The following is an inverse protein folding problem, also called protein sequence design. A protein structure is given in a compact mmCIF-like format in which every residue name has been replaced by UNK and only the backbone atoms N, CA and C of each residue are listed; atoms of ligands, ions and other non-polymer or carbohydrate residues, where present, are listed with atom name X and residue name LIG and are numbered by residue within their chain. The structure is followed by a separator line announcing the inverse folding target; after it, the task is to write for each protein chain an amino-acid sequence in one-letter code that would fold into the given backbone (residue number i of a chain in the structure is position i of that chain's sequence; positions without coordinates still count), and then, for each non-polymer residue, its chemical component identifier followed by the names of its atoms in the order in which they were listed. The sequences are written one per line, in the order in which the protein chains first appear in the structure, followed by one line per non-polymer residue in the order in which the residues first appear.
data_IF_654035558979
#
_entry.id   IF_654035558979
#
_cell.length_a   1.000
_cell.length_b   1.000
_cell.length_c   1.000
_cell.angle_alpha   90.00
_cell.angle_beta   90.00
_cell.angle_gamma   90.00
#
_symmetry.space_group_name_H-M   'P 1'
#
loop_
_entity.id
_entity.type
_entity.pdbx_description
1 polymer ?
#
# COMPACT_ATOMS: atom_id res chain seq x y z
N UNK A 1 14.79 44.13 25.56
CA UNK A 1 14.30 45.22 24.67
C UNK A 1 15.64 44.81 23.31
N UNK A 2 16.66 43.89 23.82
CA UNK A 2 17.92 43.54 23.11
C UNK A 2 17.47 42.53 21.39
N UNK A 3 16.27 42.08 21.54
CA UNK A 3 16.31 41.14 20.16
C UNK A 3 15.26 41.78 18.73
N UNK A 4 14.65 43.00 19.27
CA UNK A 4 13.64 43.24 17.88
C UNK A 4 14.95 43.82 16.56
N UNK A 5 16.13 44.51 17.49
CA UNK A 5 17.06 45.14 16.25
C UNK A 5 18.26 44.64 15.94
N UNK A 6 18.18 43.26 15.75
CA UNK A 6 19.69 41.82 15.10
C UNK A 6 18.15 41.88 13.84
N UNK A 7 16.99 41.23 14.16
CA UNK A 7 16.44 41.16 12.92
C UNK A 7 15.80 42.06 12.07
N UNK A 8 16.20 43.37 12.44
CA UNK A 8 16.10 44.47 11.68
C UNK A 8 17.12 45.00 10.53
N UNK A 9 18.24 44.21 11.22
CA UNK A 9 20.09 44.69 10.29
C UNK A 9 19.86 43.45 9.62
N UNK A 10 19.75 42.13 10.17
CA UNK A 10 19.90 41.08 9.21
C UNK A 10 18.74 41.14 7.83
N UNK A 11 17.69 41.45 7.80
CA UNK A 11 16.46 41.82 7.10
C UNK A 11 17.13 43.03 5.96
N UNK A 12 17.59 43.68 6.49
CA UNK A 12 18.31 44.85 5.45
C UNK A 12 19.18 44.24 5.07
N UNK A 13 20.01 43.68 5.15
CA UNK A 13 21.30 43.72 4.84
C UNK A 13 21.12 42.48 4.01
N UNK A 14 19.86 41.18 4.08
CA UNK A 14 19.25 40.25 2.53
C UNK A 14 18.91 41.07 1.80
N UNK A 15 17.51 41.81 2.08
CA UNK A 15 17.05 42.57 1.25
C UNK A 15 18.35 43.75 0.16
N UNK A 16 19.14 44.34 0.78
CA UNK A 16 20.02 44.73 0.14
C UNK A 16 20.59 43.66 -1.45
N UNK A 17 21.24 42.70 -0.47
CA UNK A 17 22.02 41.64 -0.93
C UNK A 17 21.15 40.63 -2.54
N UNK A 18 19.50 40.70 -1.85
CA UNK A 18 18.57 40.07 -3.23
C UNK A 18 18.53 41.57 -4.35
N UNK A 19 18.45 42.60 -3.83
CA UNK A 19 18.27 43.95 -5.23
C UNK A 19 19.90 43.88 -5.92
N UNK A 20 21.19 43.70 -5.21
CA UNK A 20 22.03 43.69 -5.90
C UNK A 20 22.15 42.45 -6.64
N UNK A 21 22.35 41.21 -6.36
CA UNK A 21 21.94 39.79 -7.06
C UNK A 21 21.09 40.26 -8.50
N UNK A 22 20.19 40.87 -8.09
CA UNK A 22 18.79 40.90 -9.02
C UNK A 22 19.36 42.26 -10.05
N UNK A 23 20.37 43.09 -9.88
CA UNK A 23 20.56 44.00 -10.43
C UNK A 23 22.20 43.52 -11.40
N UNK A 24 22.85 42.69 -10.74
CA UNK A 24 24.39 41.86 -11.43
C UNK A 24 23.61 40.70 -12.25
N UNK A 25 22.69 40.27 -12.05
CA UNK A 25 22.10 38.95 -12.89
C UNK A 25 21.45 39.30 -14.06
N UNK A 26 21.83 40.76 -14.81
CA UNK A 26 21.34 41.33 -16.36
C UNK A 26 23.14 41.38 -16.94
N UNK A 27 24.08 41.55 -16.19
CA UNK A 27 25.00 41.33 -17.06
C UNK A 27 25.77 39.69 -16.93
N UNK A 28 25.20 38.65 -17.03
CA UNK A 28 25.77 37.13 -17.10
C UNK A 28 26.75 37.08 -16.38
N UNK A 29 26.98 35.68 -15.80
CA UNK A 29 28.36 35.00 -15.50
C UNK A 29 29.48 36.02 -15.51
N UNK A 30 30.10 36.26 -16.34
CA UNK A 30 31.32 37.06 -16.10
C UNK A 30 31.01 38.79 -15.99
N UNK A 31 30.02 39.16 -16.50
CA UNK A 31 29.96 41.09 -16.12
C UNK A 31 29.60 40.78 -14.87
N UNK A 32 28.66 39.94 -14.16
CA UNK A 32 28.79 39.90 -12.68
C UNK A 32 29.90 39.79 -11.73
N UNK A 33 30.79 38.95 -12.27
CA UNK A 33 32.23 38.11 -11.77
C UNK A 33 33.14 39.41 -12.15
N UNK A 34 32.85 40.45 -13.01
CA UNK A 34 34.01 41.74 -13.28
C UNK A 34 32.96 42.90 -11.59
N UNK A 35 32.33 43.12 -11.79
CA UNK A 35 31.31 43.89 -11.38
C UNK A 35 31.81 43.68 -9.64
N UNK A 36 31.50 42.42 -9.47
CA UNK A 36 31.95 42.09 -7.73
C UNK A 36 33.32 42.03 -7.96
N UNK A 37 33.89 41.51 -8.55
CA UNK A 37 35.88 42.25 -8.07
C UNK A 37 36.19 43.49 -7.92
N UNK A 38 35.40 44.27 -9.07
CA UNK A 38 35.53 45.56 -8.75
C UNK A 38 35.52 45.90 -7.96
N UNK A 39 34.05 45.83 -7.34
CA UNK A 39 33.61 46.58 -5.97
C UNK A 39 34.45 45.55 -4.26
N UNK A 40 35.10 44.31 -4.49
CA UNK A 40 36.25 44.35 -3.99
C UNK A 40 37.54 44.93 -3.80
N UNK A 41 37.81 45.21 -5.19
CA UNK A 41 38.93 46.00 -4.63
C UNK A 41 39.03 47.59 -5.06
N UNK A 42 38.13 47.56 -5.18
CA UNK A 42 36.79 49.57 -4.60
C UNK A 42 36.86 49.99 -3.33
N UNK A 43 37.12 48.38 -2.23
CA UNK A 43 36.62 48.75 -1.12
C UNK A 43 38.20 48.59 -0.49
N UNK A 44 38.59 47.70 -0.73
CA UNK A 44 39.77 47.10 -0.10
C UNK A 44 41.47 48.44 -0.52
N UNK A 45 41.34 48.84 -1.63
CA UNK A 45 42.41 49.81 -1.73
C UNK A 45 42.46 51.27 -0.83
N UNK A 46 40.75 51.63 -1.40
CA UNK A 46 40.98 52.66 0.25
C UNK A 46 41.05 52.51 1.44
N UNK A 47 40.69 51.55 2.05
CA UNK A 47 40.95 50.86 3.14
C UNK A 47 42.57 50.15 3.88
N UNK A 48 43.77 50.00 2.62
CA UNK A 48 44.77 50.09 2.80
C UNK A 48 45.43 51.55 2.63
N UNK A 49 44.74 52.48 2.04
CA UNK A 49 45.22 53.69 2.58
C UNK A 49 45.54 54.20 3.56
N UNK A 50 43.63 54.15 4.03
CA UNK A 50 43.74 55.12 5.82
C UNK A 50 44.63 54.30 6.64
N UNK A 51 44.74 52.59 6.66
CA UNK A 51 45.91 52.09 7.44
C UNK A 51 47.08 52.98 7.47
N UNK A 52 47.53 52.65 6.30
CA UNK A 52 49.10 53.36 5.54
C UNK A 52 48.91 54.89 6.31
N UNK A 53 48.34 56.03 6.07
CA UNK A 53 47.71 57.12 6.38
C UNK A 53 48.18 57.22 8.20
N UNK A 54 47.32 56.09 8.55
CA UNK A 54 47.43 56.45 10.38
C UNK A 54 48.81 55.48 10.91
N UNK A 55 49.78 54.50 10.29
CA UNK A 55 50.84 54.42 10.06
C UNK A 55 51.67 55.46 10.21
N UNK A 56 51.96 56.58 9.53
CA UNK A 56 52.54 57.72 9.00
C UNK A 56 53.45 57.24 7.71
N UNK A 57 52.92 56.10 7.13
CA UNK A 57 53.94 55.07 6.18
C UNK A 57 53.47 56.03 4.81
N UNK A 58 54.13 56.27 3.72
CA UNK A 58 54.25 56.82 2.37
C UNK A 58 53.33 55.53 1.53
N UNK A 59 52.35 56.31 1.34
CA UNK A 59 51.16 55.26 -0.11
C UNK A 59 52.47 55.65 -1.31
N UNK A 60 52.93 54.49 -1.38
CA UNK A 60 53.60 53.94 -2.84
C UNK A 60 52.40 53.39 -4.07
N UNK A 61 52.37 54.68 -5.31
CA UNK A 61 51.66 54.08 -6.37
C UNK A 61 51.12 52.89 -6.92
N UNK A 62 52.71 52.15 -6.70
CA UNK A 62 53.32 50.80 -7.50
C UNK A 62 52.43 49.45 -6.37
N UNK A 63 52.47 50.06 -5.52
CA UNK A 63 52.20 49.11 -4.07
C UNK A 63 50.72 49.17 -4.33
N UNK A 64 50.04 50.03 -4.46
CA UNK A 64 48.38 50.01 -4.90
C UNK A 64 48.04 49.16 -5.83
N UNK A 65 48.76 49.44 -7.27
CA UNK A 65 48.36 48.53 -8.40
C UNK A 65 48.71 47.25 -7.82
N UNK A 66 49.91 46.62 -7.16
CA UNK A 66 50.22 45.34 -7.27
C UNK A 66 49.30 45.00 -6.21
N UNK A 67 48.73 45.49 -5.32
CA UNK A 67 48.10 44.84 -4.32
C UNK A 67 46.19 44.81 -5.31
N UNK A 68 46.12 45.73 -5.78
CA UNK A 68 44.79 45.07 -6.55
C UNK A 68 44.69 44.35 -7.82
N UNK A 69 45.80 43.87 -8.55
CA UNK A 69 45.92 43.05 -9.08
C UNK A 69 46.19 41.40 -8.10
N UNK A 70 46.78 41.80 -6.92
CA UNK A 70 46.41 40.47 -6.23
C UNK A 70 45.08 40.40 -5.82
N UNK A 71 44.34 41.17 -5.36
CA UNK A 71 43.10 41.16 -4.45
C UNK A 71 42.51 40.77 -5.98
N UNK A 72 41.91 41.52 -7.18
CA UNK A 72 41.73 40.68 -8.54
C UNK A 72 42.00 38.99 -8.35
N UNK A 73 43.31 38.84 -8.27
CA UNK A 73 43.42 37.50 -8.81
C UNK A 73 43.20 36.41 -7.89
N UNK A 74 42.63 37.01 -6.62
CA UNK A 74 42.45 35.76 -5.93
C UNK A 74 40.65 35.85 -5.48
N UNK A 75 40.28 37.17 -5.66
CA UNK A 75 38.41 37.20 -5.39
C UNK A 75 37.86 36.87 -6.86
N UNK A 76 38.69 36.99 -7.97
CA UNK A 76 37.60 36.77 -9.02
C UNK A 76 37.19 35.34 -9.28
N UNK A 77 38.44 34.45 -9.13
CA UNK A 77 37.62 32.83 -9.44
C UNK A 77 37.04 32.40 -8.32
N UNK A 78 36.95 32.80 -6.58
CA UNK A 78 36.18 32.36 -5.89
C UNK A 78 34.80 33.12 -6.33
N UNK A 79 34.46 34.56 -6.34
CA UNK A 79 33.21 34.98 -6.71
C UNK A 79 32.99 34.00 -8.08
N UNK A 80 34.03 33.67 -9.26
CA UNK A 80 33.12 33.20 -10.17
C UNK A 80 32.64 31.44 -9.68
N UNK A 81 33.48 30.80 -8.77
CA UNK A 81 32.62 29.70 -8.69
C UNK A 81 32.16 29.67 -7.48
N UNK A 82 31.77 30.53 -6.27
CA UNK A 82 30.90 30.57 -5.46
C UNK A 82 29.32 31.16 -6.26
N UNK A 83 29.06 31.54 -7.13
CA UNK A 83 27.98 32.19 -8.31
C UNK A 83 27.75 30.75 -9.04
N UNK A 84 28.55 30.18 -9.56
CA UNK A 84 28.22 29.25 -10.37
C UNK A 84 27.39 27.72 -9.76
N UNK A 85 28.15 27.48 -8.08
CA UNK A 85 27.35 26.72 -7.31
C UNK A 85 25.90 27.51 -6.71
N UNK A 86 26.21 28.31 -6.43
CA UNK A 86 24.76 29.25 -5.82
C UNK A 86 23.75 29.18 -7.10
N UNK A 87 24.10 29.54 -8.49
CA UNK A 87 22.96 29.39 -9.76
C UNK A 87 22.87 27.77 -9.70
N UNK A 88 23.80 26.66 -9.61
CA UNK A 88 23.02 25.71 -9.75
C UNK A 88 22.59 25.30 -8.42
N UNK A 89 22.40 25.66 -7.33
CA UNK A 89 22.03 25.18 -5.81
C UNK A 89 20.19 25.67 -6.32
N UNK A 90 20.02 26.95 -6.82
CA UNK A 90 18.93 27.83 -7.13
C UNK A 90 18.17 27.09 -8.02
N UNK A 91 19.04 26.51 -9.43
CA UNK A 91 18.21 25.75 -9.90
C UNK A 91 17.59 24.32 -9.60
N UNK A 92 18.70 23.69 -9.07
CA UNK A 92 18.17 22.56 -8.59
C UNK A 92 17.01 22.44 -7.07
N UNK A 93 17.14 23.72 -6.55
CA UNK A 93 15.89 23.73 -5.50
C UNK A 93 14.48 24.05 -6.40
N UNK A 94 14.54 24.74 -7.52
CA UNK A 94 13.49 25.11 -8.10
C UNK A 94 12.76 23.89 -8.64
N UNK A 95 13.62 23.14 -9.34
CA UNK A 95 13.29 21.78 -10.08
C UNK A 95 13.03 20.58 -9.34
N UNK A 96 13.08 20.49 -7.41
CA UNK A 96 12.56 19.74 -6.77
C UNK A 96 11.59 20.32 -6.09
N UNK A 97 11.32 21.50 -5.71
CA UNK A 97 10.16 22.48 -6.10
C UNK A 97 8.76 21.86 -6.66
N UNK A 98 9.31 21.74 -7.97
CA UNK A 98 7.94 22.33 -9.13
C UNK A 98 7.94 20.59 -9.01
N UNK A 99 8.85 19.70 -8.94
CA UNK A 99 8.80 17.58 -8.89
C UNK A 99 7.44 17.40 -7.56
N UNK A 100 7.84 18.20 -6.24
CA UNK A 100 7.31 18.03 -5.40
C UNK A 100 5.81 18.72 -5.18
N UNK A 101 5.49 19.58 -5.99
CA UNK A 101 4.22 20.39 -6.46
C UNK A 101 3.46 19.16 -7.54
N UNK A 102 4.19 19.20 -8.50
CA UNK A 102 3.41 18.20 -9.26
C UNK A 102 3.02 16.36 -8.66
N UNK A 103 3.51 16.00 -8.05
CA UNK A 103 3.78 14.73 -7.13
C UNK A 103 2.63 14.96 -5.94
N UNK A 104 2.84 15.91 -4.95
CA UNK A 104 1.49 16.52 -4.13
C UNK A 104 0.02 16.54 -5.17
N UNK A 105 0.11 17.14 -6.59
CA UNK A 105 -1.57 17.12 -7.23
C UNK A 105 -1.54 15.58 -7.88
N UNK A 106 -0.46 15.21 -8.19
CA UNK A 106 -0.74 13.47 -8.62
C UNK A 106 -1.28 12.74 -7.75
N UNK A 107 -1.06 12.71 -6.24
CA UNK A 107 -1.56 12.12 -5.11
C UNK A 107 -2.61 12.42 -4.90
N UNK A 108 -3.06 13.62 -5.04
CA UNK A 108 -4.53 14.51 -4.09
C UNK A 108 -5.05 13.60 -5.44
N UNK A 109 -5.06 13.89 -6.78
CA UNK A 109 -6.52 13.13 -7.95
C UNK A 109 -6.05 11.90 -7.75
N UNK A 110 -5.16 11.14 -7.71
CA UNK A 110 -5.47 9.69 -7.14
C UNK A 110 -5.95 9.14 -6.03
N UNK A 111 -5.84 10.06 -4.93
CA UNK A 111 -6.70 10.33 -3.65
C UNK A 111 -8.12 10.29 -3.84
N UNK A 112 -8.51 11.14 -4.61
CA UNK A 112 -10.05 12.38 -5.04
C UNK A 112 -10.42 10.55 -6.06
N UNK A 113 -9.87 10.14 -6.81
CA UNK A 113 -10.55 9.20 -7.94
C UNK A 113 -10.71 8.22 -6.71
N UNK A 114 -9.85 7.68 -5.99
CA UNK A 114 -9.99 6.44 -5.22
C UNK A 114 -10.97 6.29 -4.45
N UNK A 115 -11.56 7.88 -3.53
CA UNK A 115 -12.58 7.95 -2.48
C UNK A 115 -13.94 8.07 -3.62
N UNK A 116 -14.10 8.61 -4.99
CA UNK A 116 -15.16 8.36 -5.82
C UNK A 116 -15.23 7.43 -5.98
N UNK A 117 -14.21 6.42 -6.65
CA UNK A 117 -14.55 4.37 -6.84
C UNK A 117 -15.08 3.98 -5.57
N UNK A 118 -14.71 4.39 -4.37
CA UNK A 118 -15.17 3.60 -3.37
C UNK A 118 -16.62 4.16 -2.76
N UNK A 119 -16.76 5.39 -3.03
CA UNK A 119 -18.35 6.02 -3.09
C UNK A 119 -19.09 5.27 -3.89
N UNK A 120 -19.12 5.13 -5.00
CA UNK A 120 -19.64 4.32 -6.12
C UNK A 120 -19.98 3.25 -6.08
N UNK A 121 -19.10 2.13 -5.68
CA UNK A 121 -19.34 0.69 -5.45
C UNK A 121 -20.26 0.57 -4.11
N UNK A 122 -19.90 1.54 -2.83
CA UNK A 122 -20.48 1.44 -1.93
C UNK A 122 -22.15 1.88 -2.11
N UNK A 123 -22.43 2.70 -3.05
CA UNK A 123 -24.33 2.94 -3.49
C UNK A 123 -24.36 2.14 -4.51
N UNK A 124 -23.64 1.48 -5.42
CA UNK A 124 -24.35 0.40 -6.25
C UNK A 124 -24.52 -0.25 -5.59
N UNK A 125 -23.81 -1.22 -4.45
CA UNK A 125 -23.96 -2.27 -3.60
C UNK A 125 -25.79 -2.45 -3.32
N UNK A 126 -25.70 -1.24 -2.46
CA UNK A 126 -27.47 -1.25 -2.04
C UNK A 126 -28.37 -1.18 -2.83
N UNK A 127 -28.25 -0.30 -4.41
CA UNK A 127 -28.69 -0.56 -4.91
C UNK A 127 -29.24 -1.87 -6.11
N UNK A 128 -28.43 -2.86 -5.93
CA UNK A 128 -27.97 -3.68 -6.66
C UNK A 128 -28.47 -4.88 -4.97
N UNK A 129 -28.37 -4.86 -3.80
CA UNK A 129 -28.74 -5.70 -3.06
C UNK A 129 -30.16 -5.89 -2.65
N UNK A 130 -31.29 -4.34 -3.16
CA UNK A 130 -32.59 -4.42 -2.59
C UNK A 130 -33.01 -5.41 -3.59
N UNK A 131 -33.09 -5.50 -5.02
CA UNK A 131 -33.67 -6.16 -6.08
C UNK A 131 -33.36 -7.70 -5.68
N UNK A 132 -32.20 -7.32 -5.54
CA UNK A 132 -31.43 -9.28 -5.57
C UNK A 132 -31.96 -9.91 -4.29
N UNK A 133 -32.39 -9.15 -3.86
CA UNK A 133 -33.32 -9.89 -2.06
C UNK A 133 -34.27 -10.43 -2.60
N UNK A 134 -35.22 -9.35 -2.86
CA UNK A 134 -36.70 -9.68 -3.33
C UNK A 134 -36.30 -11.02 -4.68
N UNK A 135 -35.97 -11.12 -5.36
CA UNK A 135 -35.57 -11.67 -6.46
C UNK A 135 -35.33 -13.24 -5.28
N UNK A 136 -34.22 -12.99 -4.27
CA UNK A 136 -33.77 -14.61 -3.77
C UNK A 136 -35.19 -14.59 -2.82
N UNK A 137 -35.41 -13.95 -2.18
CA UNK A 137 -36.69 -14.12 -1.40
C UNK A 137 -37.94 -14.85 -1.74
N UNK A 138 -38.41 -14.35 -3.38
CA UNK A 138 -39.06 -14.60 -3.85
C UNK A 138 -38.91 -16.29 -4.56
N UNK A 139 -37.67 -16.70 -5.05
CA UNK A 139 -37.02 -17.79 -5.48
C UNK A 139 -37.29 -18.57 -4.00
N UNK A 140 -36.73 -18.38 -3.37
CA UNK A 140 -36.61 -19.18 -1.87
C UNK A 140 -38.08 -19.88 -1.72
N UNK A 141 -39.18 -18.81 -1.10
CA UNK A 141 -40.49 -19.22 -1.61
C UNK A 141 -40.85 -19.62 -2.74
N UNK A 142 -40.91 -20.09 -3.53
CA UNK A 142 -41.27 -20.89 -4.48
C UNK A 142 -40.12 -22.05 -4.68
N UNK A 143 -39.13 -22.18 -4.34
CA UNK A 143 -38.07 -23.31 -3.85
C UNK A 143 -38.66 -24.14 -2.69
N UNK A 144 -39.11 -23.26 -2.19
CA UNK A 144 -39.03 -24.28 -0.74
C UNK A 144 -41.06 -24.66 -0.45
N UNK A 145 -41.55 -23.87 -1.37
CA UNK A 145 -43.28 -24.10 -1.74
C UNK A 145 -43.93 -23.47 -0.29
N UNK A 146 -43.84 -22.77 0.04
CA UNK A 146 -44.41 -22.18 1.51
C UNK A 146 -46.05 -21.30 1.07
N UNK A 147 -46.27 -21.22 -0.60
CA UNK A 147 -47.55 -21.01 -0.91
C UNK A 147 -48.35 -22.30 -1.28
N UNK A 148 -47.84 -23.66 -0.67
CA UNK A 148 -48.37 -24.44 -1.60
C UNK A 148 -47.96 -25.65 -2.61
N UNK A 149 -47.82 -26.70 -3.23
CA UNK A 149 -47.30 -27.61 -3.68
C UNK A 149 -46.82 -27.00 -5.51
N UNK A 150 -45.87 -27.27 -6.00
CA UNK A 150 -45.58 -26.63 -7.07
C UNK A 150 -45.19 -28.46 -8.01
N UNK A 151 -46.48 -28.41 -8.58
CA UNK A 151 -46.37 -29.66 -9.20
C UNK A 151 -45.74 -30.34 -10.93
N UNK A 152 -45.52 -29.06 -10.92
CA UNK A 152 -44.15 -29.30 -11.77
C UNK A 152 -42.70 -29.53 -11.63
N UNK A 153 -41.87 -30.24 -10.78
CA UNK A 153 -40.49 -29.92 -10.78
C UNK A 153 -39.31 -29.39 -11.75
N UNK A 154 -40.19 -29.11 -12.43
CA UNK A 154 -38.96 -28.39 -13.10
C UNK A 154 -39.16 -26.48 -12.72
N UNK A 155 -39.90 -26.30 -12.02
CA UNK A 155 -40.25 -24.78 -11.80
C UNK A 155 -39.13 -24.58 -10.42
N UNK A 156 -39.74 -25.93 -9.32
CA UNK A 156 -38.43 -26.04 -8.29
C UNK A 156 -36.98 -25.87 -8.57
N UNK A 157 -36.72 -26.64 -9.63
CA UNK A 157 -35.17 -26.40 -10.24
C UNK A 157 -34.69 -25.31 -10.89
N UNK A 158 -36.34 -24.48 -11.26
CA UNK A 158 -36.31 -22.89 -12.05
C UNK A 158 -35.45 -22.40 -11.01
N UNK A 159 -36.55 -22.26 -9.46
CA UNK A 159 -36.66 -21.36 -8.40
C UNK A 159 -35.09 -21.57 -7.56
N UNK A 160 -34.83 -22.97 -7.24
CA UNK A 160 -33.29 -22.94 -7.30
C UNK A 160 -32.35 -22.49 -7.75
N UNK A 161 -32.33 -22.66 -9.19
CA UNK A 161 -30.76 -21.85 -9.96
C UNK A 161 -31.01 -20.35 -9.76
N UNK A 162 -32.22 -19.77 -9.69
CA UNK A 162 -32.54 -18.39 -9.58
C UNK A 162 -31.53 -18.24 -8.07
N UNK A 163 -32.29 -18.68 -6.96
CA UNK A 163 -31.51 -18.53 -5.72
C UNK A 163 -30.23 -18.63 -5.81
N UNK A 164 -29.82 -19.33 -5.74
CA UNK A 164 -28.23 -19.97 -6.52
C UNK A 164 -27.45 -18.88 -7.24
N UNK A 165 -27.86 -18.01 -7.72
CA UNK A 165 -27.57 -17.00 -8.72
C UNK A 165 -27.49 -16.09 -8.13
N UNK A 166 -28.51 -15.70 -7.50
CA UNK A 166 -29.18 -14.35 -6.85
C UNK A 166 -27.74 -14.53 -5.35
N UNK A 167 -27.32 -15.48 -4.69
CA UNK A 167 -26.74 -15.79 -3.89
C UNK A 167 -25.39 -15.93 -4.46
N UNK A 168 -24.63 -16.27 -5.17
CA UNK A 168 -24.01 -16.18 -6.15
C UNK A 168 -23.42 -14.73 -6.20
N UNK A 169 -24.25 -14.05 -6.98
CA UNK A 169 -23.92 -12.51 -7.37
C UNK A 169 -23.83 -11.57 -6.29
N UNK A 170 -24.66 -11.49 -5.31
CA UNK A 170 -25.17 -11.01 -3.74
C UNK A 170 -23.50 -11.34 -2.94
N UNK A 171 -22.75 -12.23 -2.89
CA UNK A 171 -21.29 -12.54 -2.82
C UNK A 171 -20.32 -11.75 -3.31
N UNK A 172 -20.29 -11.92 -5.03
CA UNK A 172 -19.61 -10.65 -5.72
C UNK A 172 -19.61 -9.45 -5.02
N UNK A 173 -21.00 -8.78 -5.11
CA UNK A 173 -21.18 -7.58 -4.50
C UNK A 173 -20.13 -7.28 -3.44
N UNK A 174 -20.52 -8.14 -2.51
CA UNK A 174 -20.05 -8.21 -1.13
C UNK A 174 -18.42 -8.00 -1.35
N UNK A 175 -17.52 -8.95 -2.08
CA UNK A 175 -15.99 -9.29 -1.93
C UNK A 175 -15.67 -7.61 -2.69
N UNK A 176 -16.18 -7.15 -3.72
CA UNK A 176 -16.10 -6.07 -4.33
C UNK A 176 -15.94 -5.09 -3.39
N UNK A 177 -17.33 -5.04 -2.63
CA UNK A 177 -17.43 -3.95 -1.39
C UNK A 177 -16.30 -4.00 -0.41
N UNK A 178 -15.88 -5.06 0.09
CA UNK A 178 -14.91 -5.46 1.42
C UNK A 178 -13.08 -5.08 1.08
N UNK A 179 -13.32 -5.65 -0.39
CA UNK A 179 -11.64 -5.05 -1.01
C UNK A 179 -11.68 -3.71 -1.09
N UNK A 180 -12.57 -3.31 -1.57
CA UNK A 180 -12.86 -1.84 -2.04
C UNK A 180 -12.65 -0.31 -0.22
N UNK A 181 -13.24 -1.40 0.15
CA UNK A 181 -12.82 -0.89 1.94
C UNK A 181 -11.81 -0.76 2.38
N UNK A 182 -11.14 -1.92 2.04
CA UNK A 182 -9.51 -2.28 2.84
C UNK A 182 -8.88 -1.26 2.07
N UNK A 183 -8.92 -1.39 0.57
CA UNK A 183 -8.30 -0.26 -0.38
C UNK A 183 -8.25 1.10 0.06
N UNK A 184 -8.96 1.50 0.62
CA UNK A 184 -9.90 2.99 0.97
C UNK A 184 -9.13 2.83 2.15
N UNK A 185 -8.84 2.19 2.86
CA UNK A 185 -8.67 2.29 4.73
C UNK A 185 -9.39 2.15 5.51
N UNK A 186 -10.63 2.16 4.94
CA UNK A 186 -12.30 2.39 5.73
C UNK A 186 -12.22 1.45 6.69
N UNK A 187 -11.94 -0.07 6.14
CA UNK A 187 -12.00 -1.25 6.92
C UNK A 187 -11.20 -0.99 8.43
N UNK A 188 -11.41 -1.39 9.30
CA UNK A 188 -10.64 -0.98 10.48
C UNK A 188 -10.93 -2.32 11.41
N UNK A 189 -9.57 -2.57 12.51
CA UNK A 189 -9.89 -3.54 13.46
C UNK A 189 -10.46 -3.28 14.81
N UNK A 190 -11.69 -2.51 15.02
CA UNK A 190 -12.46 -2.20 16.54
C UNK A 190 -12.79 -2.97 16.75
N UNK A 191 -13.76 -4.31 15.98
CA UNK A 191 -13.80 -4.97 16.11
C UNK A 191 -12.66 -6.72 16.67
N UNK A 192 -11.64 -6.79 16.74
CA UNK A 192 -10.46 -7.51 17.00
C UNK A 192 -11.12 -7.72 18.50
N UNK A 193 -10.88 -9.11 18.22
CA UNK A 193 -11.09 -9.70 19.37
C UNK A 193 -10.26 -10.74 20.27
N UNK A 194 -9.80 -11.29 21.12
CA UNK A 194 -9.21 -12.57 21.49
C UNK A 194 -9.69 -14.01 21.42
N UNK A 195 -9.93 -14.63 20.47
CA UNK A 195 -10.53 -16.07 20.60
C UNK A 195 -9.98 -16.92 19.94
N UNK A 196 -10.07 -18.34 19.98
CA UNK A 196 -9.02 -19.62 20.19
C UNK A 196 -9.68 -19.63 18.16
N UNK A 197 -8.08 -19.96 17.93
CA UNK A 197 -7.99 -20.00 16.52
C UNK A 197 -8.84 -21.17 16.25
N UNK A 198 -8.85 -22.51 16.58
CA UNK A 198 -9.48 -23.78 16.17
C UNK A 198 -10.96 -23.16 16.03
N UNK A 199 -11.82 -22.31 16.64
CA UNK A 199 -12.79 -22.14 16.52
C UNK A 199 -13.07 -21.63 15.39
N UNK A 200 -12.23 -20.55 14.61
CA UNK A 200 -12.14 -19.96 13.07
C UNK A 200 -12.39 -21.07 12.06
N UNK A 201 -11.26 -22.04 12.20
CA UNK A 201 -10.78 -23.14 11.40
C UNK A 201 -12.31 -24.81 11.25
N UNK A 202 -12.67 -24.69 12.36
CA UNK A 202 -13.48 -25.57 12.67
C UNK A 202 -14.91 -25.03 11.97
N UNK A 203 -15.32 -23.72 12.34
CA UNK A 203 -16.26 -23.19 11.42
C UNK A 203 -16.12 -22.61 10.11
N UNK A 204 -15.23 -22.74 9.58
CA UNK A 204 -14.34 -22.73 7.97
C UNK A 204 -14.61 -23.81 7.29
N UNK A 205 -14.61 -25.32 7.96
CA UNK A 205 -13.98 -26.10 7.46
C UNK A 205 -15.19 -26.92 7.64
N UNK A 206 -16.54 -26.46 8.30
CA UNK A 206 -18.03 -27.18 8.34
C UNK A 206 -18.63 -27.02 7.58
N UNK A 207 -17.71 -25.89 6.78
CA UNK A 207 -18.83 -25.16 4.90
C UNK A 207 -18.15 -25.25 4.12
N UNK A 208 -16.54 -25.65 4.37
CA UNK A 208 -16.11 -26.06 2.98
C UNK A 208 -16.11 -27.80 2.55
N UNK A 209 -16.73 -28.80 3.93
CA UNK A 209 -17.21 -29.92 3.71
C UNK A 209 -17.76 -30.21 2.53
N UNK A 210 -19.27 -29.80 3.07
CA UNK A 210 -19.96 -29.92 2.19
C UNK A 210 -19.64 -30.15 0.66
N UNK A 211 -18.77 -28.57 0.44
CA UNK A 211 -18.09 -28.86 -0.90
C UNK A 211 -17.00 -29.73 -1.46
N UNK A 212 -16.38 -30.26 -0.65
CA UNK A 212 -15.27 -31.20 -0.62
C UNK A 212 -15.86 -32.45 -0.51
N UNK A 213 -17.15 -32.43 -0.14
CA UNK A 213 -17.96 -34.05 -1.09
C UNK A 213 -18.72 -34.20 -2.30
N UNK A 214 -18.81 -32.87 -2.21
CA UNK A 214 -19.49 -32.73 -3.62
C UNK A 214 -18.70 -32.81 -4.71
N UNK A 215 -17.37 -31.97 -4.59
CA UNK A 215 -16.38 -31.96 -5.23
C UNK A 215 -15.38 -33.96 -5.52
N UNK A 216 -15.73 -34.43 -5.03
CA UNK A 216 -14.77 -35.51 -4.05
C UNK A 216 -13.53 -35.82 -4.14
N UNK A 217 -13.21 -34.13 -2.76
CA UNK A 217 -11.99 -34.15 -2.59
C UNK A 217 -11.75 -34.19 -1.43
N UNK A 218 -10.92 -35.00 -0.75
CA UNK A 218 -10.61 -35.46 0.69
C UNK A 218 -10.22 -34.21 1.25
N UNK A 219 -10.65 -33.36 2.82
CA UNK A 219 -10.44 -32.98 3.35
C UNK A 219 -9.35 -33.62 4.65
N UNK A 220 -7.70 -33.24 4.80
CA UNK A 220 -7.69 -33.61 6.16
C UNK A 220 -6.98 -32.14 6.75
N UNK A 221 -7.11 -32.28 8.59
CA UNK A 221 -7.27 -31.18 9.03
C UNK A 221 -6.63 -31.51 9.99
N UNK A 222 -4.92 -30.42 10.61
CA UNK A 222 -4.56 -30.72 11.79
C UNK A 222 -4.40 -29.21 12.70
N UNK A 223 -5.86 -29.70 13.53
CA UNK A 223 -6.08 -28.45 14.14
C UNK A 223 -5.10 -27.91 15.20
N UNK A 224 -5.13 -26.86 15.18
CA UNK A 224 -4.35 -25.59 16.10
C UNK A 224 -5.10 -26.43 17.90
N UNK A 225 -3.78 -26.25 18.92
CA UNK A 225 -4.25 -26.72 19.77
C UNK A 225 -4.98 -25.49 20.40
N UNK A 226 -5.97 -25.74 21.48
CA UNK A 226 -6.97 -24.94 21.96
C UNK A 226 -6.28 -23.47 22.49
N UNK A 227 -5.00 -23.73 22.92
CA UNK A 227 -4.81 -22.78 23.64
C UNK A 227 -3.59 -21.79 22.80
N UNK A 228 -4.04 -21.74 21.52
CA UNK A 228 -3.26 -20.90 20.42
C UNK A 228 -4.47 -19.73 19.98
N UNK A 229 -4.10 -18.39 20.89
CA UNK A 229 -5.81 -17.70 20.44
C UNK A 229 -4.66 -16.83 19.81
N UNK A 230 -5.90 -15.88 18.51
CA UNK A 230 -6.02 -14.46 17.76
C UNK A 230 -6.37 -13.70 18.05
N UNK A 231 -5.65 -12.46 18.31
CA UNK A 231 -5.89 -11.15 18.16
C UNK A 231 -6.35 -10.64 17.06
N UNK A 232 -7.37 -10.79 16.67
CA UNK A 232 -8.06 -10.43 15.55
C UNK A 232 -10.04 -10.36 14.84
N UNK A 233 -10.12 -9.93 13.76
CA UNK A 233 -12.00 -10.16 13.57
C UNK A 233 -12.01 -11.57 13.23
N UNK A 234 -12.76 -12.65 13.75
CA UNK A 234 -12.41 -13.50 13.63
C UNK A 234 -13.67 -13.95 12.42
N UNK A 235 -14.81 -12.98 12.32
CA UNK A 235 -15.18 -13.02 10.47
C UNK A 235 -14.18 -13.05 9.41
N UNK A 236 -13.48 -12.36 9.52
CA UNK A 236 -12.54 -12.04 8.50
C UNK A 236 -11.53 -13.18 8.11
N UNK A 237 -11.07 -13.40 9.64
CA UNK A 237 -10.18 -14.62 9.28
C UNK A 237 -11.04 -16.64 9.07
N UNK A 238 -12.62 -16.33 9.24
CA UNK A 238 -13.10 -17.34 8.50
C UNK A 238 -13.22 -17.11 7.16
N UNK A 239 -13.52 -16.06 7.01
CA UNK A 239 -13.65 -15.75 5.43
C UNK A 239 -12.57 -15.55 4.24
N UNK A 240 -11.27 -15.44 5.00
CA UNK A 240 -10.01 -15.99 4.91
C UNK A 240 -9.92 -17.74 4.29
N UNK A 241 -10.34 -18.04 5.38
CA UNK A 241 -10.04 -19.73 5.08
C UNK A 241 -10.71 -20.34 4.18
N UNK A 242 -12.28 -20.10 4.23
CA UNK A 242 -13.15 -20.03 3.50
C UNK A 242 -12.84 -20.23 1.90
N UNK A 243 -12.10 -18.74 1.54
CA UNK A 243 -11.49 -18.01 0.25
C UNK A 243 -10.70 -19.11 -0.05
N UNK A 244 -9.52 -19.53 0.72
CA UNK A 244 -8.42 -20.29 0.35
C UNK A 244 -8.58 -21.80 0.13
N UNK A 245 -9.48 -22.80 1.42
CA UNK A 245 -9.93 -23.95 1.45
C UNK A 245 -11.16 -24.46 0.29
N UNK A 246 -12.01 -23.18 -0.31
CA UNK A 246 -12.62 -22.68 -1.15
C UNK A 246 -11.86 -23.49 -2.87
N UNK A 247 -11.04 -22.38 -2.91
CA UNK A 247 -10.42 -22.46 -3.63
C UNK A 247 -9.17 -24.10 -4.33
N UNK A 248 -8.83 -24.33 -2.77
CA UNK A 248 -8.04 -25.55 -3.33
C UNK A 248 -8.95 -26.66 -3.74
N UNK A 249 -10.00 -26.98 -3.02
CA UNK A 249 -11.19 -27.66 -3.00
C UNK A 249 -11.56 -28.08 -4.90
N UNK A 250 -11.81 -26.52 -5.21
CA UNK A 250 -12.25 -26.50 -6.59
C UNK A 250 -11.40 -26.98 -7.70
N UNK A 251 -9.88 -26.60 -7.38
CA UNK A 251 -8.82 -26.75 -8.28
C UNK A 251 -7.80 -27.65 -8.13
N UNK A 252 -8.42 -28.75 -7.23
CA UNK A 252 -7.94 -30.14 -6.78
C UNK A 252 -8.95 -31.24 -7.62
N UNK A 253 -8.35 -32.02 -8.28
CA UNK A 253 -9.49 -33.14 -9.17
C UNK A 253 -9.95 -33.94 -8.31
N UNK A 254 -10.97 -34.47 -8.34
CA UNK A 254 -11.76 -35.87 -7.91
C UNK A 254 -10.81 -37.08 -7.18
N UNK A 255 -10.53 -37.06 -5.81
CA UNK A 255 -10.03 -38.24 -5.13
C UNK A 255 -8.91 -37.69 -4.24
N UNK A 256 -8.02 -36.18 -5.37
CA UNK A 256 -7.34 -35.54 -4.50
C UNK A 256 -7.26 -34.95 -2.94
N UNK A 257 -6.71 -34.24 -2.10
CA UNK A 257 -6.21 -34.34 -0.87
C UNK A 257 -6.03 -32.20 -0.68
N UNK A 258 -6.73 -31.89 0.51
CA UNK A 258 -6.36 -30.36 0.77
C UNK A 258 -6.45 -30.91 1.91
N UNK A 259 -5.41 -30.13 2.30
CA UNK A 259 -4.53 -30.39 4.04
C UNK A 259 -3.98 -29.07 4.32
N UNK A 260 -4.99 -28.90 5.64
CA UNK A 260 -4.76 -28.05 6.85
C UNK A 260 -4.34 -28.20 8.07
N UNK A 261 -2.62 -27.56 8.38
CA UNK A 261 -1.92 -27.24 9.64
C UNK A 261 -1.66 -26.27 10.09
N UNK A 262 -1.55 -26.49 10.83
CA UNK A 262 -0.69 -25.30 12.23
C UNK A 262 0.55 -25.28 12.71
N UNK A 263 0.88 -24.42 13.21
CA UNK A 263 2.50 -24.44 13.44
C UNK A 263 2.85 -22.64 14.01
N UNK A 264 3.66 -23.13 15.24
CA UNK A 264 4.23 -21.66 16.17
C UNK A 264 5.53 -21.48 15.24
N UNK A 265 5.65 -20.11 15.13
CA UNK A 265 6.68 -19.40 14.04
C UNK A 265 8.07 -19.44 15.67
N UNK A 266 9.25 -19.35 14.84
CA UNK A 266 10.45 -19.22 15.90
C UNK A 266 10.34 -17.92 16.43
N UNK A 267 9.80 -17.07 15.83
CA UNK A 267 9.56 -15.30 16.06
C UNK A 267 8.50 -14.87 17.08
N UNK A 268 7.95 -16.43 17.41
CA UNK A 268 6.57 -16.56 18.52
C UNK A 268 4.96 -15.82 17.60
N UNK A 269 5.47 -15.66 16.66
CA UNK A 269 4.19 -15.56 15.59
C UNK A 269 3.66 -17.15 15.28
N UNK A 270 2.26 -17.23 14.64
CA UNK A 270 1.70 -18.49 14.20
C UNK A 270 1.31 -18.71 12.89
N UNK A 271 2.19 -19.67 12.25
CA UNK A 271 1.66 -19.85 10.94
C UNK A 271 0.36 -20.78 10.14
N UNK A 272 -0.87 -21.02 9.72
CA UNK A 272 -1.66 -21.64 9.31
C UNK A 272 -1.40 -21.69 8.01
N UNK A 273 -1.17 -23.02 7.02
CA UNK A 273 -0.93 -23.65 5.74
C UNK A 273 -2.68 -24.01 5.50
N UNK A 274 -2.51 -24.13 3.93
CA UNK A 274 -3.53 -24.75 3.21
C UNK A 274 -2.73 -25.29 1.73
N UNK A 275 -2.43 -26.80 1.83
CA UNK A 275 -2.14 -27.25 0.77
C UNK A 275 -2.86 -27.88 0.03
N UNK A 276 -2.75 -27.96 -1.11
CA UNK A 276 -3.77 -28.75 -2.37
C UNK A 276 -2.64 -29.83 -3.03
N UNK A 277 -3.38 -30.31 -3.98
CA UNK A 277 -2.39 -31.60 -4.51
C UNK A 277 -3.51 -31.60 -6.31
N UNK A 278 -3.74 -30.09 -6.15
CA UNK A 278 -4.18 -29.92 -7.49
C UNK A 278 -3.50 -29.55 -8.61
N UNK A 279 -4.04 -28.72 -9.58
CA UNK A 279 -3.67 -28.44 -10.65
C UNK A 279 -2.17 -27.81 -10.58
N UNK A 280 -2.23 -26.99 -9.58
CA UNK A 280 -0.87 -25.83 -9.30
C UNK A 280 -0.88 -24.61 -10.43
N UNK A 281 0.10 -23.83 -10.05
CA UNK A 281 0.12 -22.76 -11.19
C UNK A 281 1.72 -22.35 -11.58
N UNK A 282 1.90 -21.92 -12.53
CA UNK A 282 3.08 -21.32 -13.02
C UNK A 282 3.45 -19.76 -12.08
N UNK A 283 4.61 -19.19 -12.21
CA UNK A 283 4.86 -17.79 -11.53
C UNK A 283 4.01 -16.93 -12.17
N UNK A 284 3.70 -16.57 -12.85
CA UNK A 284 3.02 -15.37 -14.05
C UNK A 284 1.34 -15.67 -13.53
N UNK A 285 1.22 -17.16 -13.12
CA UNK A 285 -0.80 -17.54 -12.94
C UNK A 285 -0.85 -16.99 -11.22
N UNK A 286 0.91 -17.12 -10.47
CA UNK A 286 0.58 -16.45 -9.18
C UNK A 286 0.31 -15.21 -9.36
N UNK A 287 1.09 -14.14 -10.12
CA UNK A 287 0.84 -12.87 -9.91
C UNK A 287 -0.31 -12.51 -10.54
N UNK A 288 -1.23 -13.21 -11.62
CA UNK A 288 -2.11 -13.19 -11.77
C UNK A 288 -3.24 -13.23 -11.07
N UNK A 289 -3.25 -14.45 -10.26
CA UNK A 289 -4.46 -14.97 -9.12
C UNK A 289 -4.41 -14.07 -7.93
N UNK A 290 -3.12 -13.23 -7.87
CA UNK A 290 -3.23 -12.44 -6.62
C UNK A 290 -3.73 -11.02 -7.10
N UNK A 291 -4.45 -10.62 -8.58
CA UNK A 291 -4.56 -9.44 -8.98
C UNK A 291 -6.59 -9.47 -8.76
N UNK A 292 -6.72 -8.43 -8.43
CA UNK A 292 -8.15 -8.10 -8.29
C UNK A 292 -9.13 -9.15 -9.83
N UNK A 293 -9.98 -9.73 -10.21
CA UNK A 293 -10.55 -10.47 -10.96
C UNK A 293 -9.57 -10.89 -11.83
N UNK A 294 -8.32 -11.18 -11.37
CA UNK A 294 -7.14 -12.25 -12.21
C UNK A 294 -7.82 -13.52 -12.67
N UNK A 295 -7.83 -13.90 -13.10
CA UNK A 295 -8.00 -15.76 -13.64
C UNK A 295 -6.99 -16.08 -14.37
N UNK A 296 -6.74 -17.34 -14.10
CA UNK A 296 -5.39 -18.63 -14.92
C UNK A 296 -6.25 -19.14 -15.77
N UNK A 297 -6.50 -19.24 -17.04
CA UNK A 297 -7.16 -19.98 -18.01
C UNK A 297 -6.51 -21.34 -18.10
N UNK A 298 -7.26 -22.40 -17.79
CA UNK A 298 -7.11 -24.03 -17.92
C UNK A 298 -8.22 -24.37 -17.73
N UNK A 299 -8.26 -25.99 -18.20
CA UNK A 299 -9.55 -26.59 -18.59
C UNK A 299 -10.50 -26.70 -16.92
N UNK A 300 -10.00 -26.29 -16.01
CA UNK A 300 -10.48 -26.76 -15.02
C UNK A 300 -11.44 -25.37 -14.72
N UNK A 301 -10.35 -24.15 -14.90
CA UNK A 301 -11.34 -22.74 -14.62
C UNK A 301 -12.18 -22.85 -15.52
N UNK A 302 -12.45 -23.34 -16.86
CA UNK A 302 -13.38 -23.04 -17.81
C UNK A 302 -14.69 -23.95 -17.23
N UNK A 303 -14.29 -24.34 -16.44
CA UNK A 303 -15.75 -25.27 -15.63
C UNK A 303 -16.13 -25.07 -14.79
N UNK A 304 -15.50 -24.08 -13.74
CA UNK A 304 -15.73 -23.41 -12.57
C UNK A 304 -15.72 -22.17 -12.59
N UNK A 305 -16.75 -21.45 -12.39
CA UNK A 305 -16.91 -19.48 -12.39
C UNK A 305 -16.30 -19.19 -11.12
N UNK A 306 -15.22 -18.49 -11.03
CA UNK A 306 -14.55 -18.15 -10.35
C UNK A 306 -14.83 -16.23 -10.30
N UNK A 307 -14.54 -15.37 -9.50
CA UNK A 307 -14.78 -13.88 -9.43
C UNK A 307 -13.58 -13.73 -9.49
N UNK A 308 -12.27 -14.11 -9.17
CA UNK A 308 -10.87 -13.81 -9.26
C UNK A 308 -10.17 -12.86 -8.06
N UNK A 309 -11.82 -12.49 -6.95
CA UNK A 309 -11.47 -12.08 -6.03
C UNK A 309 -11.23 -12.64 -4.43
N UNK A 310 -11.45 -13.50 -4.52
CA UNK A 310 -11.07 -14.34 -3.66
C UNK A 310 -9.94 -14.46 -2.56
N UNK A 311 -8.54 -14.25 -3.42
CA UNK A 311 -7.53 -14.80 -2.91
C UNK A 311 -7.10 -13.50 -2.67
N UNK A 312 -7.17 -12.34 -3.59
CA UNK A 312 -6.87 -10.95 -3.08
C UNK A 312 -7.30 -10.38 -1.88
N UNK A 313 -8.83 -10.92 -1.65
CA UNK A 313 -9.12 -10.26 -0.36
C UNK A 313 -8.44 -11.09 1.00
N UNK A 314 -8.51 -12.29 0.44
CA UNK A 314 -7.78 -12.97 1.71
C UNK A 314 -6.74 -12.50 2.01
N UNK A 315 -5.75 -12.14 1.07
CA UNK A 315 -4.69 -11.65 1.04
C UNK A 315 -5.13 -9.91 1.70
N UNK A 316 -5.54 -9.13 1.29
CA UNK A 316 -5.97 -8.08 1.76
C UNK A 316 -6.37 -8.00 2.97
N UNK A 317 -7.17 -9.02 3.50
CA UNK A 317 -7.77 -8.91 4.73
C UNK A 317 -6.60 -9.46 5.95
N UNK A 318 -5.58 -10.34 5.45
CA UNK A 318 -4.70 -10.74 6.29
C UNK A 318 -3.71 -9.82 6.34
N UNK A 319 -2.99 -9.08 5.95
CA UNK A 319 -2.36 -7.61 5.60
C UNK A 319 -2.70 -6.85 6.17
N UNK A 320 -4.18 -6.46 6.43
CA UNK A 320 -5.23 -5.77 7.50
C UNK A 320 -4.56 -5.99 9.28
N UNK A 321 -4.67 -7.59 8.95
CA UNK A 321 -4.23 -8.30 10.42
C UNK A 321 -2.91 -7.82 10.76
N UNK A 322 -1.44 -7.35 10.47
CA UNK A 322 0.01 -7.33 10.35
C UNK A 322 0.24 -8.69 9.71
N UNK A 323 -0.12 -9.81 9.00
CA UNK A 323 -0.15 -10.74 8.46
C UNK A 323 0.53 -10.78 7.09
N UNK A 324 1.08 -11.84 6.81
CA UNK A 324 1.98 -12.05 5.64
C UNK A 324 0.74 -13.80 5.11
N UNK A 325 1.14 -13.10 3.53
CA UNK A 325 0.94 -14.28 3.02
C UNK A 325 1.61 -15.01 1.65
N UNK A 326 1.76 -16.47 2.10
CA UNK A 326 3.01 -16.90 0.98
C UNK A 326 2.86 -17.60 0.12
N UNK A 327 2.58 -18.00 -1.15
CA UNK A 327 2.35 -18.80 -2.48
C UNK A 327 3.44 -19.81 -2.45
N UNK A 328 3.46 -20.73 -3.04
CA UNK A 328 4.40 -22.08 -3.55
C UNK A 328 3.39 -23.00 -4.37
N UNK A 329 4.07 -22.91 -5.38
CA UNK A 329 3.22 -23.72 -6.39
C UNK A 329 4.12 -23.84 -7.72
N UNK A 330 3.21 -25.35 -8.03
CA UNK A 330 4.22 -25.67 -9.62
C UNK A 330 3.25 -26.25 -10.12
N UNK A 331 3.34 -26.55 -11.40
CA UNK A 331 1.81 -27.04 -12.75
C UNK A 331 2.14 -28.44 -12.04
N UNK A 332 0.85 -28.92 -12.23
CA UNK A 332 0.90 -30.26 -11.30
C UNK A 332 1.23 -30.94 -10.40
N UNK A 333 2.01 -29.99 -9.36
CA UNK A 333 1.80 -30.63 -8.54
C UNK A 333 1.07 -29.68 -6.80
N UNK A 334 0.52 -28.78 -7.31
CA UNK A 334 -0.91 -28.62 -6.39
C UNK A 334 -0.21 -27.10 -5.93
N UNK A 335 -0.56 -26.67 -4.98
CA UNK A 335 -0.31 -25.15 -4.02
C UNK A 335 -0.30 -25.44 -2.81
N UNK A 336 0.70 -24.78 -2.35
CA UNK A 336 0.31 -24.20 -0.77
C UNK A 336 0.42 -23.21 -0.27
N UNK A 337 -0.16 -22.54 0.15
CA UNK A 337 -0.69 -21.37 0.35
C UNK A 337 -0.27 -20.91 2.26
N UNK A 338 0.49 -20.27 3.01
CA UNK A 338 0.97 -19.64 4.24
C UNK A 338 0.75 -18.71 4.69
N UNK A 339 -0.25 -18.63 5.67
CA UNK A 339 -0.71 -17.51 6.52
C UNK A 339 -0.30 -17.19 7.79
N UNK A 340 0.66 -16.65 7.83
CA UNK A 340 1.33 -15.55 8.77
C UNK A 340 1.09 -14.54 9.52
N UNK A 341 0.61 -15.02 10.89
CA UNK A 341 0.14 -14.10 11.91
C UNK A 341 1.51 -13.45 12.91
N UNK A 342 2.30 -12.63 13.05
CA UNK A 342 2.89 -12.49 13.56
C UNK A 342 2.65 -12.47 15.34
N UNK A 343 3.82 -12.64 16.02
CA UNK A 343 3.87 -12.90 17.51
C UNK A 343 2.61 -11.57 18.28
N UNK A 344 2.46 -10.98 17.62
CA UNK A 344 1.42 -9.49 18.17
C UNK A 344 -0.01 -9.81 17.87
N UNK A 345 -0.16 -10.39 17.29
CA UNK A 345 -1.43 -11.16 16.85
C UNK A 345 -1.86 -12.44 17.54
N UNK A 346 -0.69 -12.92 18.69
CA UNK A 346 -0.93 -14.10 19.38
C UNK A 346 -0.57 -14.55 20.31
N UNK A 347 -2.03 -14.63 21.07
CA UNK A 347 -2.17 -14.68 22.25
C UNK A 347 -2.08 -16.28 22.47
N UNK A 348 -0.92 -15.99 23.85
CA UNK A 348 -0.35 -17.87 24.13
C UNK A 348 -1.26 -17.27 25.64
N UNK A 349 -2.39 -18.55 26.08
CA UNK A 349 -3.03 -18.77 27.33
C UNK A 349 -1.59 -18.83 28.39
N UNK A 350 -1.77 -18.18 29.43
CA UNK A 350 -1.09 -18.09 30.16
C UNK A 350 -1.13 -19.70 31.50
N UNK A 351 -1.29 -20.22 31.06
CA UNK A 351 -2.00 -21.37 32.24
C UNK A 351 -0.47 -22.34 31.98
N UNK A 352 0.49 -22.62 31.03
CA UNK A 352 1.95 -23.23 31.08
C UNK A 352 3.01 -22.51 32.07
N UNK A 353 2.88 -21.45 32.66
CA UNK A 353 3.77 -21.18 33.53
C UNK A 353 4.06 -21.58 34.95
N UNK A 354 3.12 -22.65 35.80
CA UNK A 354 2.97 -23.26 37.04
C UNK A 354 2.71 -24.73 36.78
N UNK A 355 3.77 -25.65 36.11
CA UNK A 355 4.28 -26.96 36.35
C UNK A 355 5.77 -27.15 36.78
#
# INVERSE_FOLDING_TARGET
MGRRSKTSIAARIKAGLDRLDNQLSHYGRFGSTIALTAMAVGAAVPLHVLVRSLEGLAVQPVAMINLSVEIALVAAPIIFYARDVITQLKSSRTGIDELSRRLAITAEQAEQANRAKSAFLANMSHELRTPLNAIMGFSEVMKDQHLGAMHNPRYLAYAGDIHASGRYLLGIINDILDLSKIEAGKMSLEQAEEFPLRLALEGSLAICGSLGEKFGVRLACELPPQEVRLIAVERMIRQIMINLVGNAIKFTPAGGLVEIAGGGMPCGGYAVTVRDSGIGMSKDDIVKALTPFGQVENKMTATHNGTGLGLPLAKAMLELHDGTLEIESEPGRGTMIVLKFPASRVGVSRKIAAA
#
